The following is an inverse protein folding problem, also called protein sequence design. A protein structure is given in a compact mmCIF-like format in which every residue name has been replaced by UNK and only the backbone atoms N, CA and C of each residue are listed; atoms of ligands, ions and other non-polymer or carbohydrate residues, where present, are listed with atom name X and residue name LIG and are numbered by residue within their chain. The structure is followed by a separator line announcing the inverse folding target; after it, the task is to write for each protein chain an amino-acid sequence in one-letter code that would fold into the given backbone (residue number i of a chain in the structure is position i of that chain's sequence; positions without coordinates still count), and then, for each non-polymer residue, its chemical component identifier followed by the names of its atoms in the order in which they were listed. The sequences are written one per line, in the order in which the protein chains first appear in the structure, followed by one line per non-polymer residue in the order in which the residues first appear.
data_IF_644009095707
#
_entry.id   IF_644009095707
#
_cell.length_a   1.000
_cell.length_b   1.000
_cell.length_c   1.000
_cell.angle_alpha   90.00
_cell.angle_beta   90.00
_cell.angle_gamma   90.00
#
_symmetry.space_group_name_H-M   'P 1'
#
loop_
_entity.id
_entity.type
_entity.pdbx_description
1 polymer ?
#
# COMPACT_ATOMS: atom_id res chain seq x y z
N UNK A 1 1.93 24.45 2.18
CA UNK A 1 1.96 25.52 1.67
C UNK A 1 1.12 26.28 1.54
N UNK A 2 1.34 26.96 2.49
CA UNK A 2 0.64 28.10 2.82
C UNK A 2 -0.41 29.24 1.22
N UNK A 3 -2.00 28.87 1.84
CA UNK A 3 -2.92 29.24 0.57
C UNK A 3 -2.25 30.91 -0.22
N UNK A 4 -1.83 31.57 0.53
CA UNK A 4 -1.09 32.96 0.16
C UNK A 4 -0.27 33.03 -1.12
N UNK A 5 0.65 31.90 -0.93
CA UNK A 5 1.74 31.87 -1.77
C UNK A 5 1.69 31.29 -3.25
N UNK A 6 0.49 30.44 -2.96
CA UNK A 6 0.17 29.56 -4.11
C UNK A 6 -0.55 30.81 -4.79
N UNK A 7 -1.58 32.28 -4.36
CA UNK A 7 -2.14 32.83 -4.94
C UNK A 7 -1.63 33.93 -5.81
N UNK A 8 -0.32 34.17 -4.83
CA UNK A 8 0.78 35.06 -5.88
C UNK A 8 1.41 34.81 -6.93
N UNK A 9 1.69 33.10 -6.67
CA UNK A 9 1.99 32.61 -8.11
C UNK A 9 1.35 32.42 -8.63
N UNK A 10 0.22 32.22 -8.94
CA UNK A 10 -1.28 32.09 -10.41
C UNK A 10 -0.76 33.21 -10.77
N UNK A 11 -0.89 34.68 -10.09
CA UNK A 11 -1.20 35.54 -10.48
C UNK A 11 -0.03 35.94 -11.41
N UNK A 12 1.21 35.69 -10.86
CA UNK A 12 2.28 36.32 -11.65
C UNK A 12 2.44 35.22 -13.03
N UNK A 13 2.20 34.40 -12.85
CA UNK A 13 2.38 33.10 -14.02
C UNK A 13 1.16 33.73 -15.45
N UNK A 14 -0.28 34.34 -15.10
CA UNK A 14 -0.77 35.08 -15.96
C UNK A 14 -0.52 35.87 -16.47
N UNK A 15 0.59 36.85 -15.46
CA UNK A 15 1.28 37.85 -16.24
C UNK A 15 2.48 38.10 -17.56
N UNK A 16 3.05 36.81 -16.81
CA UNK A 16 3.91 35.89 -17.72
C UNK A 16 3.58 35.32 -19.21
N UNK A 17 2.46 34.72 -19.31
CA UNK A 17 2.02 34.11 -20.34
C UNK A 17 1.36 35.59 -21.49
N UNK A 18 1.44 36.45 -20.96
CA UNK A 18 0.74 37.90 -21.54
C UNK A 18 2.41 38.09 -22.20
N UNK A 19 3.45 38.95 -21.32
CA UNK A 19 4.63 39.32 -21.25
C UNK A 19 5.69 38.08 -22.69
N UNK A 20 5.44 36.99 -22.46
CA UNK A 20 5.88 35.96 -23.90
C UNK A 20 5.94 36.48 -25.30
N UNK A 21 4.66 36.70 -25.27
CA UNK A 21 3.83 36.90 -26.59
C UNK A 21 3.91 38.64 -26.92
N UNK A 22 4.49 39.58 -25.80
CA UNK A 22 5.00 41.21 -26.48
C UNK A 22 6.50 41.37 -26.39
N UNK A 23 7.07 40.50 -25.87
CA UNK A 23 9.02 40.83 -25.45
C UNK A 23 10.15 40.31 -25.85
N UNK A 24 9.77 39.38 -26.88
CA UNK A 24 10.38 38.43 -27.28
C UNK A 24 11.95 37.80 -26.70
N UNK A 25 12.78 37.11 -26.66
CA UNK A 25 13.50 36.22 -26.25
C UNK A 25 14.77 37.13 -25.23
N UNK A 26 15.29 38.47 -25.54
CA UNK A 26 15.76 39.77 -24.81
C UNK A 26 14.89 40.30 -23.64
N UNK A 27 13.59 40.09 -23.58
CA UNK A 27 12.74 40.43 -22.62
C UNK A 27 12.72 39.51 -21.41
N UNK A 28 12.92 38.15 -22.18
CA UNK A 28 13.06 37.34 -21.15
C UNK A 28 14.30 36.94 -20.41
N UNK A 29 15.72 37.31 -20.50
CA UNK A 29 17.12 37.67 -19.95
C UNK A 29 16.32 38.53 -18.80
N UNK A 30 15.91 39.53 -18.82
CA UNK A 30 15.77 40.98 -18.36
C UNK A 30 15.04 40.55 -16.81
N UNK A 31 13.98 39.55 -17.06
CA UNK A 31 12.65 39.19 -16.61
C UNK A 31 13.06 38.07 -15.43
N UNK A 32 13.88 37.06 -15.92
CA UNK A 32 15.04 36.31 -15.17
C UNK A 32 15.57 37.10 -13.82
N UNK A 33 16.77 37.72 -14.67
CA UNK A 33 17.58 38.07 -13.58
C UNK A 33 16.44 39.59 -12.57
N UNK A 34 15.58 39.71 -12.62
CA UNK A 34 14.35 40.10 -12.30
C UNK A 34 14.04 39.45 -11.06
N UNK A 35 13.68 38.34 -11.48
CA UNK A 35 12.96 37.67 -10.55
C UNK A 35 13.83 36.86 -9.44
N UNK A 36 15.02 36.67 -10.02
CA UNK A 36 16.21 36.19 -9.14
C UNK A 36 16.21 37.02 -8.06
N UNK A 37 16.82 38.45 -8.27
CA UNK A 37 16.93 39.60 -7.58
C UNK A 37 16.07 40.20 -6.49
N UNK A 38 15.00 39.45 -6.78
CA UNK A 38 13.17 39.32 -5.94
C UNK A 38 12.75 38.28 -4.80
N UNK A 39 14.36 37.11 -4.74
CA UNK A 39 13.98 35.66 -4.50
C UNK A 39 13.51 34.78 -4.89
N UNK A 40 12.28 34.94 -5.83
CA UNK A 40 11.76 33.83 -6.87
C UNK A 40 12.71 33.10 -7.32
N UNK A 41 13.36 31.67 -6.05
CA UNK A 41 14.15 30.59 -7.16
C UNK A 41 13.61 29.74 -7.81
N UNK A 42 13.44 29.28 -8.80
CA UNK A 42 13.12 28.26 -9.42
C UNK A 42 13.20 26.83 -8.75
N UNK A 43 12.99 26.82 -7.43
CA UNK A 43 12.36 25.59 -6.88
C UNK A 43 11.17 25.57 -6.82
N UNK A 44 10.13 26.48 -7.12
CA UNK A 44 8.82 26.44 -7.52
C UNK A 44 8.33 25.34 -9.21
N UNK A 45 9.49 25.71 -9.79
CA UNK A 45 9.09 24.55 -11.37
C UNK A 45 9.80 23.08 -10.94
N UNK A 46 10.23 22.86 -9.89
CA UNK A 46 10.30 21.23 -9.40
C UNK A 46 9.10 20.63 -9.14
N UNK A 47 7.88 21.37 -9.03
CA UNK A 47 6.50 20.90 -8.23
C UNK A 47 5.61 20.39 -9.50
N UNK A 48 5.57 21.18 -10.47
CA UNK A 48 4.90 21.53 -11.56
C UNK A 48 5.02 20.38 -12.81
N UNK A 49 5.51 19.49 -12.56
CA UNK A 49 6.35 18.59 -13.64
C UNK A 49 5.83 16.59 -13.32
N UNK A 50 4.74 17.14 -12.51
CA UNK A 50 3.88 15.20 -11.99
C UNK A 50 3.01 15.82 -11.37
N UNK A 51 2.11 15.20 -12.52
CA UNK A 51 0.74 15.43 -12.20
C UNK A 51 1.05 14.15 -10.70
N UNK A 52 0.11 15.02 -9.83
CA UNK A 52 -0.41 13.61 -8.80
C UNK A 52 -1.23 12.41 -9.03
N UNK A 53 0.30 11.03 -8.75
CA UNK A 53 -0.69 10.08 -9.35
C UNK A 53 -1.87 9.99 -8.63
N UNK A 54 -2.92 9.12 -9.31
CA UNK A 54 -3.95 9.24 -8.93
C UNK A 54 -4.25 8.62 -7.45
N UNK A 55 -5.09 8.42 -6.73
CA UNK A 55 -5.56 8.11 -5.16
C UNK A 55 -5.25 6.36 -5.13
N UNK A 56 -5.89 6.05 -6.41
CA UNK A 56 -6.04 4.61 -6.14
C UNK A 56 -4.60 4.15 -6.43
N UNK A 57 -3.52 5.01 -7.07
CA UNK A 57 -2.02 4.53 -6.41
C UNK A 57 -1.16 5.01 -5.57
N UNK A 58 -2.06 5.22 -4.68
CA UNK A 58 -1.40 5.52 -3.19
C UNK A 58 -2.45 4.09 -2.08
N UNK A 59 -3.34 3.97 -2.31
CA UNK A 59 -4.04 3.19 -1.88
C UNK A 59 -3.70 1.83 -2.39
N UNK A 60 -2.77 0.96 -2.11
CA UNK A 60 -2.54 -0.52 -1.86
C UNK A 60 -3.78 -1.47 -1.82
N UNK A 61 -3.91 -2.18 -2.75
CA UNK A 61 -4.80 -2.59 -2.30
C UNK A 61 -5.70 -3.38 -1.19
N UNK A 62 -6.73 -2.63 -0.74
CA UNK A 62 -7.17 -3.39 0.94
C UNK A 62 -7.55 -4.73 0.13
N UNK A 63 -7.26 -5.88 1.16
CA UNK A 63 -7.73 -6.73 1.10
C UNK A 63 -8.20 -7.24 2.70
N UNK A 64 -9.29 -8.68 2.62
CA UNK A 64 -9.93 -9.00 3.41
C UNK A 64 -9.42 -9.64 4.61
N UNK A 65 -9.23 -9.25 5.72
CA UNK A 65 -7.99 -10.00 7.07
C UNK A 65 -8.59 -11.35 7.35
N UNK A 66 -7.18 -12.20 7.50
CA UNK A 66 -7.34 -13.58 7.27
C UNK A 66 -7.53 -14.15 8.87
N UNK A 67 -8.52 -15.38 9.00
CA UNK A 67 -8.91 -15.25 10.34
C UNK A 67 -8.28 -17.19 10.65
N UNK A 68 -8.55 -17.34 11.86
CA UNK A 68 -8.66 -18.82 12.35
C UNK A 68 -9.86 -19.38 11.60
N UNK A 69 -10.06 -20.57 10.67
CA UNK A 69 -11.28 -21.19 10.19
C UNK A 69 -11.36 -20.66 8.37
N UNK A 70 -10.61 -19.51 8.20
CA UNK A 70 -11.06 -18.66 6.69
C UNK A 70 -10.57 -19.79 5.90
N UNK A 71 -11.05 -19.77 4.78
CA UNK A 71 -11.17 -20.46 3.55
C UNK A 71 -9.25 -20.57 2.91
N UNK A 72 -8.87 -21.80 2.58
CA UNK A 72 -7.67 -21.70 1.64
C UNK A 72 -8.00 -22.67 -0.03
N UNK A 73 -6.82 -22.21 -0.82
CA UNK A 73 -6.84 -22.63 -2.02
C UNK A 73 -6.99 -24.21 -2.01
N UNK A 74 -6.47 -25.24 -1.24
CA UNK A 74 -6.55 -26.81 -1.46
C UNK A 74 -7.75 -27.39 -0.38
N UNK A 75 -8.15 -28.28 -0.51
CA UNK A 75 -9.25 -28.69 -0.47
C UNK A 75 -9.23 -29.86 1.27
N UNK A 76 -7.96 -30.10 1.72
CA UNK A 76 -8.01 -30.57 2.74
C UNK A 76 -6.38 -30.52 3.88
N UNK A 77 -6.76 -29.37 4.66
CA UNK A 77 -8.00 -29.59 4.87
C UNK A 77 -8.25 -27.87 4.06
N UNK A 78 -9.48 -27.83 3.91
CA UNK A 78 -10.03 -26.47 3.20
C UNK A 78 -9.94 -25.11 4.38
N UNK A 79 -9.81 -25.13 4.87
CA UNK A 79 -8.98 -23.95 5.87
C UNK A 79 -7.90 -23.65 6.54
N UNK A 80 -7.76 -21.88 7.49
CA UNK A 80 -6.46 -22.11 8.07
C UNK A 80 -6.84 -22.64 9.79
N UNK A 81 -6.18 -23.56 9.33
CA UNK A 81 -6.31 -24.54 11.21
C UNK A 81 -5.26 -25.45 11.17
N UNK A 82 -4.62 -25.73 12.41
CA UNK A 82 -3.60 -25.70 13.30
C UNK A 82 -2.90 -25.04 14.39
N UNK A 83 -2.88 -23.62 14.26
CA UNK A 83 -3.00 -22.52 15.37
C UNK A 83 -3.94 -21.61 15.61
N UNK A 84 -4.37 -21.35 17.20
CA UNK A 84 -5.46 -20.92 17.62
C UNK A 84 -5.17 -19.39 16.89
N UNK A 85 -4.74 -18.53 16.17
CA UNK A 85 -4.23 -17.65 15.62
C UNK A 85 -3.70 -16.38 17.05
N UNK A 86 -4.38 -15.17 16.74
CA UNK A 86 -3.75 -14.03 17.74
C UNK A 86 -4.50 -14.55 19.40
N UNK A 87 -4.03 -14.43 20.49
CA UNK A 87 -4.78 -14.54 21.95
C UNK A 87 -5.87 -13.28 22.22
N UNK A 88 -5.73 -12.33 21.31
CA UNK A 88 -6.26 -10.86 21.96
C UNK A 88 -7.17 -10.29 20.79
N UNK A 89 -6.72 -10.42 19.81
CA UNK A 89 -6.83 -9.76 18.84
C UNK A 89 -8.04 -10.49 17.78
N UNK A 90 -9.14 -10.20 17.57
CA UNK A 90 -10.67 -10.57 17.14
C UNK A 90 -11.01 -9.78 16.29
N UNK A 91 -11.08 -10.43 14.49
CA UNK A 91 -11.76 -9.88 14.13
C UNK A 91 -12.48 -10.51 13.32
N UNK A 92 -14.02 -10.00 12.97
CA UNK A 92 -15.14 -10.93 13.00
C UNK A 92 -15.54 -11.92 13.57
N UNK A 93 -15.58 -11.67 15.02
CA UNK A 93 -15.20 -12.90 15.87
C UNK A 93 -14.41 -13.79 16.27
N UNK A 94 -13.45 -14.29 15.49
CA UNK A 94 -12.46 -15.02 15.04
C UNK A 94 -11.48 -14.63 15.58
N UNK A 95 -10.40 -15.25 16.00
CA UNK A 95 -8.95 -15.01 16.21
C UNK A 95 -8.10 -14.28 14.78
N UNK A 96 -7.42 -13.65 14.73
CA UNK A 96 -6.77 -12.79 14.15
C UNK A 96 -5.89 -14.12 13.32
N UNK A 97 -5.50 -14.24 12.03
CA UNK A 97 -3.47 -14.93 11.43
C UNK A 97 -2.90 -13.63 11.58
N UNK A 98 -1.88 -14.41 11.75
CA UNK A 98 -0.56 -14.01 12.03
C UNK A 98 0.48 -14.51 11.30
N UNK A 99 1.61 -13.55 10.16
CA UNK A 99 2.28 -13.78 9.52
C UNK A 99 3.57 -14.57 10.33
N UNK A 100 4.10 -16.04 9.74
CA UNK A 100 5.60 -16.23 10.57
C UNK A 100 5.35 -17.36 11.50
N UNK A 101 4.08 -16.88 12.34
CA UNK A 101 3.95 -17.96 13.69
C UNK A 101 3.05 -18.48 13.58
N UNK A 102 1.70 -18.06 12.93
CA UNK A 102 0.51 -18.90 12.78
C UNK A 102 0.73 -20.26 11.74
N UNK A 103 0.58 -21.35 12.54
CA UNK A 103 0.56 -22.74 11.24
C UNK A 103 0.00 -23.07 10.86
N UNK A 104 -0.42 -23.41 9.53
CA UNK A 104 -1.69 -23.78 8.98
C UNK A 104 -1.05 -25.66 8.71
N UNK A 105 -2.12 -26.53 9.13
CA UNK A 105 -2.07 -27.62 9.11
C UNK A 105 -2.46 -28.33 8.23
N UNK A 106 -1.67 -28.96 7.07
CA UNK A 106 -2.30 -29.73 5.58
C UNK A 106 -1.94 -31.16 5.78
N UNK A 107 -3.40 -31.82 5.98
CA UNK A 107 -3.60 -33.20 6.57
C UNK A 107 -3.61 -34.05 5.05
N UNK A 108 -3.24 -33.58 4.13
CA UNK A 108 -2.36 -34.44 2.73
C UNK A 108 -1.64 -35.61 2.96
N UNK A 109 -2.55 -37.07 2.93
CA UNK A 109 -1.73 -38.18 3.40
C UNK A 109 -0.47 -38.05 2.47
N UNK A 110 0.02 -38.08 0.99
CA UNK A 110 0.93 -38.48 0.42
C UNK A 110 1.12 -37.86 -0.57
N UNK A 111 2.36 -36.98 -1.27
CA UNK A 111 3.70 -36.86 -0.03
C UNK A 111 2.60 -35.85 1.35
N UNK A 112 3.00 -35.78 2.44
CA UNK A 112 2.24 -35.62 3.91
C UNK A 112 3.20 -33.67 3.51
N UNK A 113 1.79 -33.38 3.06
CA UNK A 113 2.59 -31.63 2.98
C UNK A 113 2.74 -31.00 4.36
N UNK A 114 2.96 -31.29 5.05
CA UNK A 114 2.74 -30.60 6.49
C UNK A 114 2.24 -29.28 7.07
N UNK A 115 3.52 -28.77 7.87
CA UNK A 115 2.89 -27.71 8.55
C UNK A 115 3.46 -26.80 7.46
N UNK A 116 3.18 -25.59 7.18
CA UNK A 116 2.82 -25.02 6.55
C UNK A 116 2.74 -22.95 7.24
N UNK A 117 3.10 -21.64 7.06
CA UNK A 117 3.07 -20.86 7.72
C UNK A 117 2.89 -19.19 6.41
N UNK A 118 2.30 -18.13 6.80
CA UNK A 118 2.03 -17.16 5.78
C UNK A 118 3.50 -16.31 5.47
N UNK A 119 3.98 -16.45 4.42
CA UNK A 119 5.79 -15.58 4.34
C UNK A 119 5.03 -14.57 3.64
N UNK A 120 3.78 -13.68 3.26
CA UNK A 120 4.06 -12.21 2.81
C UNK A 120 3.02 -11.84 3.47
N UNK A 121 2.84 -11.38 4.27
CA UNK A 121 1.79 -10.69 4.91
C UNK A 121 2.16 -9.24 5.12
N UNK A 122 0.65 -8.51 5.81
CA UNK A 122 1.03 -7.33 5.40
C UNK A 122 2.26 -6.79 5.79
N UNK A 123 3.07 -5.95 5.31
CA UNK A 123 4.14 -4.85 5.67
C UNK A 123 4.14 -3.97 6.32
N UNK A 124 2.87 -3.30 6.78
CA UNK A 124 2.61 -2.31 7.49
C UNK A 124 1.59 -2.50 8.79
N UNK A 125 0.70 -3.52 8.33
CA UNK A 125 -0.14 -3.90 9.48
C UNK A 125 0.82 -5.04 10.26
N UNK A 126 0.50 -5.24 11.88
CA UNK A 126 1.01 -5.81 12.93
C UNK A 126 -0.37 -6.06 13.28
N UNK A 127 0.01 -7.57 13.66
CA UNK A 127 -0.98 -8.20 14.75
C UNK A 127 -0.09 -8.81 15.79
N UNK A 128 0.23 -8.36 17.18
CA UNK A 128 0.74 -8.83 17.95
C UNK A 128 2.40 -8.86 17.90
N UNK A 129 2.41 -7.66 17.25
CA UNK A 129 3.80 -7.40 16.45
C UNK A 129 4.48 -8.24 14.91
N UNK A 130 3.56 -8.98 14.54
CA UNK A 130 3.46 -9.83 13.14
C UNK A 130 3.09 -9.91 12.60
N UNK A 131 2.91 -9.77 11.00
CA UNK A 131 2.60 -9.25 9.96
C UNK A 131 1.14 -9.83 10.07
N UNK A 132 0.02 -9.00 9.94
CA UNK A 132 -0.93 -9.49 9.18
C UNK A 132 -1.52 -10.13 8.28
N UNK A 133 -1.67 -11.00 8.85
CA UNK A 133 -2.89 -12.17 7.00
C UNK A 133 -3.89 -11.55 6.59
N UNK A 134 -3.96 -11.75 5.32
CA UNK A 134 -5.35 -11.41 4.36
C UNK A 134 -5.77 -12.34 3.35
N UNK A 135 -6.80 -12.90 2.83
CA UNK A 135 -6.74 -13.07 1.28
C UNK A 135 -5.81 -12.51 0.41
N UNK A 136 -5.29 -13.73 -0.47
CA UNK A 136 -4.36 -13.74 -1.12
C UNK A 136 -2.92 -14.08 -0.97
N UNK A 137 -2.49 -13.86 0.63
CA UNK A 137 -1.30 -14.16 0.71
C UNK A 137 -1.14 -15.80 1.01
N UNK A 138 0.29 -15.99 0.91
CA UNK A 138 0.73 -17.19 0.43
C UNK A 138 0.98 -18.05 1.74
N UNK A 139 0.63 -19.17 1.45
CA UNK A 139 0.93 -20.36 2.62
C UNK A 139 2.10 -21.10 2.34
N UNK A 140 3.33 -20.80 2.75
CA UNK A 140 4.44 -21.92 2.55
C UNK A 140 4.39 -23.35 3.33
N UNK A 141 3.92 -24.47 2.52
CA UNK A 141 4.24 -25.63 3.60
C UNK A 141 5.37 -26.21 2.96
N UNK A 142 5.66 -26.95 3.83
CA UNK A 142 6.95 -28.18 3.47
C UNK A 142 7.43 -28.62 2.61
N UNK A 143 6.17 -29.60 2.25
CA UNK A 143 6.33 -30.23 1.16
C UNK A 143 5.42 -30.29 0.01
N UNK A 144 5.02 -29.29 -0.35
CA UNK A 144 3.45 -28.81 -0.96
C UNK A 144 3.99 -27.31 -1.75
N UNK A 145 3.59 -27.41 -2.81
CA UNK A 145 3.42 -26.17 -3.49
C UNK A 145 2.98 -24.88 -2.72
N UNK A 146 3.07 -24.17 -3.53
CA UNK A 146 2.64 -22.88 -2.31
C UNK A 146 0.87 -22.68 -2.48
N UNK A 147 0.61 -22.72 -0.97
CA UNK A 147 -0.99 -22.73 -0.82
C UNK A 147 -1.56 -21.12 -0.56
N UNK A 148 -2.63 -20.41 -1.03
CA UNK A 148 -3.15 -19.44 -0.82
C UNK A 148 -4.51 -19.22 0.35
N UNK A 149 -4.06 -18.44 1.19
CA UNK A 149 -5.52 -18.11 1.44
C UNK A 149 -6.75 -17.20 0.63
N UNK A 150 -7.90 -17.85 0.85
CA UNK A 150 -8.48 -17.29 -0.54
C UNK A 150 -9.81 -16.17 0.15
N UNK A 151 -10.44 -16.59 1.15
CA UNK A 151 -11.42 -15.63 1.66
C UNK A 151 -10.67 -14.98 2.90
N UNK A 152 -11.28 -13.74 3.25
CA UNK A 152 -11.05 -13.33 4.94
C UNK A 152 -12.35 -12.86 5.37
N UNK A 153 -12.25 -12.10 6.75
CA UNK A 153 -13.14 -11.18 6.90
C UNK A 153 -13.58 -10.00 5.88
N UNK A 154 -14.97 -10.06 4.87
CA UNK A 154 -15.42 -8.80 4.39
C UNK A 154 -15.42 -7.80 5.16
N UNK A 155 -15.74 -7.61 6.46
CA UNK A 155 -15.94 -6.04 7.29
C UNK A 155 -14.53 -5.29 7.68
N UNK A 156 -13.53 -6.24 7.58
CA UNK A 156 -12.06 -5.65 7.67
C UNK A 156 -10.98 -5.74 6.83
N UNK A 157 -10.85 -5.16 6.32
CA UNK A 157 -9.71 -4.93 5.24
C UNK A 157 -8.50 -4.42 6.14
N UNK A 158 -6.85 -4.81 5.51
CA UNK A 158 -5.77 -4.84 5.30
C UNK A 158 -4.95 -4.82 4.62
N UNK A 159 -4.16 -3.24 4.61
CA UNK A 159 -3.36 -2.41 3.34
C UNK A 159 -2.02 -3.10 3.65
N UNK A 160 -1.29 -2.37 2.90
CA UNK A 160 0.69 -2.76 2.83
C UNK A 160 1.48 -1.41 2.59
#
# INVERSE_FOLDING_TARGET
MPSSVIKAYLRWAKIYHIALRLFGWIGWINIKIAAIKRGFTPYCQLIIAKKPKPISTYQKALKSAARVGDPVAHTSPPILTGSAGSPDVWIGGKPAWRGLIDKHICTTPQPPHGVGIVIDGSSTVEINGLPACRMGDTIQEVNSPPNKIIEGCSSVEIGD
#
